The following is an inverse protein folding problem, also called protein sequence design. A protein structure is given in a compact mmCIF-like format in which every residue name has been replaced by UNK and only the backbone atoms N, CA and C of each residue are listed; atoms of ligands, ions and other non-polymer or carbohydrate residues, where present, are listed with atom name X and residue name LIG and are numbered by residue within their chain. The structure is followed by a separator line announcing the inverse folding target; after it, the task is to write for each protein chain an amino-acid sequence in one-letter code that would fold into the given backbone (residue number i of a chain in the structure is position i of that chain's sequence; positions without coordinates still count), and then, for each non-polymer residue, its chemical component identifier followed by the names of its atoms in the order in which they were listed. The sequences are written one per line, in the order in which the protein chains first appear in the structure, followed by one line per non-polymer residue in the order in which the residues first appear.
data_IF_540364200628
#
_entry.id   IF_540364200628
#
_cell.length_a   1.000
_cell.length_b   1.000
_cell.length_c   1.000
_cell.angle_alpha   90.00
_cell.angle_beta   90.00
_cell.angle_gamma   90.00
#
_symmetry.space_group_name_H-M   'P 1'
#
loop_
_entity.id
_entity.type
_entity.pdbx_description
1 polymer ?
#
# COMPACT_ATOMS: atom_id res chain seq x y z
N UNK A 1 -12.82 11.94 -20.40
CA UNK A 1 -12.84 11.22 -19.92
C UNK A 1 -12.21 10.05 -19.67
N UNK A 2 -11.74 10.08 -20.02
CA UNK A 2 -11.44 9.10 -19.55
C UNK A 2 -11.14 7.95 -19.12
N UNK A 3 -10.98 8.67 -18.41
CA UNK A 3 -10.51 7.66 -17.36
C UNK A 3 -11.20 6.47 -17.16
N UNK A 4 -11.98 5.42 -17.67
CA UNK A 4 -12.66 4.52 -17.79
C UNK A 4 -12.77 4.22 -16.26
N UNK A 5 -13.42 4.19 -15.83
CA UNK A 5 -13.87 3.30 -14.65
C UNK A 5 -14.89 2.04 -15.02
N UNK A 6 -14.44 1.21 -14.33
CA UNK A 6 -13.50 0.39 -13.39
C UNK A 6 -12.12 0.22 -14.30
N UNK A 7 -10.98 0.74 -13.20
CA UNK A 7 -9.85 0.23 -13.49
C UNK A 7 -9.37 -1.03 -13.19
N UNK A 8 -9.87 -1.97 -13.40
CA UNK A 8 -9.35 -3.06 -13.81
C UNK A 8 -7.49 -3.24 -14.20
N UNK A 9 -7.01 -2.64 -14.63
CA UNK A 9 -5.92 -2.82 -15.61
C UNK A 9 -4.82 -2.20 -14.45
N UNK A 10 -5.54 -1.78 -13.13
CA UNK A 10 -4.53 -1.61 -12.40
C UNK A 10 -4.26 -2.58 -10.98
N UNK A 11 -5.04 -3.73 -10.84
CA UNK A 11 -5.24 -4.71 -10.11
C UNK A 11 -4.80 -6.27 -10.72
N UNK A 12 -4.81 -7.18 -10.16
CA UNK A 12 -4.15 -8.17 -10.59
C UNK A 12 -5.51 -9.42 -10.07
N UNK A 13 -6.19 -9.57 -10.99
CA UNK A 13 -7.70 -10.48 -11.40
C UNK A 13 -7.50 -11.47 -11.91
N UNK A 14 -7.98 -12.17 -11.31
CA UNK A 14 -7.90 -13.88 -12.36
C UNK A 14 -9.04 -13.83 -13.27
N UNK A 15 -8.49 -14.51 -14.56
CA UNK A 15 -8.80 -14.44 -15.76
C UNK A 15 -10.28 -14.86 -16.05
N UNK A 16 -11.34 -13.67 -16.39
CA UNK A 16 -12.98 -14.99 -16.53
C UNK A 16 -13.68 -14.61 -15.22
N UNK A 17 -12.93 -13.94 -14.17
CA UNK A 17 -13.73 -13.43 -12.97
C UNK A 17 -14.26 -12.36 -12.74
N UNK A 18 -15.56 -12.03 -12.35
CA UNK A 18 -16.41 -10.44 -12.61
C UNK A 18 -16.05 -10.37 -10.71
N UNK A 19 -15.44 -9.77 -10.31
CA UNK A 19 -15.08 -9.48 -8.57
C UNK A 19 -15.70 -8.40 -8.36
N UNK A 20 -17.20 -8.74 -7.43
CA UNK A 20 -18.06 -7.93 -6.89
C UNK A 20 -17.97 -7.89 -5.28
N UNK A 21 -16.95 -8.51 -4.93
CA UNK A 21 -16.89 -8.80 -3.44
C UNK A 21 -15.65 -7.35 -2.61
N UNK A 22 -15.30 -6.41 -3.04
CA UNK A 22 -14.45 -5.50 -2.81
C UNK A 22 -14.60 -4.95 -1.27
N UNK A 23 -15.57 -5.29 -1.00
CA UNK A 23 -16.15 -4.61 0.27
C UNK A 23 -15.44 -5.46 1.16
N UNK A 24 -15.50 -6.86 1.18
CA UNK A 24 -14.61 -7.98 2.24
C UNK A 24 -13.29 -7.83 2.00
N UNK A 25 -13.03 -8.52 0.58
CA UNK A 25 -11.34 -8.18 0.83
C UNK A 25 -11.29 -7.14 -0.40
N UNK A 26 -10.51 -6.65 -0.55
CA UNK A 26 -10.62 -5.76 -2.16
C UNK A 26 -9.68 -6.82 -2.89
N UNK A 27 -9.53 -6.32 -4.55
CA UNK A 27 -8.44 -7.27 -4.89
C UNK A 27 -6.81 -6.62 -4.82
N UNK A 28 -6.02 -7.44 -5.04
CA UNK A 28 -4.31 -7.12 -5.20
C UNK A 28 -3.85 -5.96 -6.24
N UNK A 29 -3.49 -4.46 -5.85
CA UNK A 29 -3.08 -4.19 -7.26
C UNK A 29 -1.85 -4.72 -7.42
N UNK A 30 -1.76 -3.93 -8.86
CA UNK A 30 -0.33 -4.54 -9.57
C UNK A 30 0.85 -4.09 -8.81
N UNK A 31 2.10 -5.03 -9.12
CA UNK A 31 3.24 -4.58 -8.14
C UNK A 31 3.12 -4.73 -6.54
N UNK A 32 2.11 -5.52 -5.96
CA UNK A 32 1.94 -5.62 -4.64
C UNK A 32 2.67 -7.04 -4.25
N UNK A 33 2.96 -7.74 -5.35
CA UNK A 33 3.51 -8.98 -4.71
C UNK A 33 5.30 -8.78 -4.81
N UNK A 34 5.41 -8.27 -5.83
CA UNK A 34 6.90 -7.45 -6.38
C UNK A 34 7.76 -6.99 -5.15
N UNK A 35 6.88 -5.95 -4.74
CA UNK A 35 6.82 -4.86 -3.40
C UNK A 35 7.48 -5.60 -1.84
N UNK A 36 6.54 -7.08 -1.91
CA UNK A 36 6.34 -7.18 -0.43
C UNK A 36 7.68 -8.31 -0.65
N UNK A 37 7.74 -9.18 -1.74
CA UNK A 37 8.69 -10.12 -2.60
C UNK A 37 10.26 -8.94 -1.38
N UNK A 38 10.52 -7.60 -1.99
CA UNK A 38 11.78 -6.62 -1.90
C UNK A 38 11.67 -6.15 -0.92
N UNK A 39 10.63 -6.68 0.42
CA UNK A 39 10.62 -6.23 1.44
C UNK A 39 10.76 -7.46 2.19
N UNK A 40 10.54 -8.84 1.84
CA UNK A 40 10.97 -9.95 2.86
C UNK A 40 12.22 -9.96 2.14
N UNK A 41 12.83 -9.88 1.29
CA UNK A 41 14.10 -10.42 0.53
C UNK A 41 15.21 -9.78 0.64
N UNK A 42 15.00 -8.33 0.92
CA UNK A 42 16.29 -7.36 0.82
C UNK A 42 16.34 -6.47 2.25
N UNK A 43 14.99 -5.70 2.24
CA UNK A 43 14.84 -5.38 3.47
C UNK A 43 14.75 -5.57 5.02
N UNK A 44 14.13 -6.93 5.05
CA UNK A 44 13.95 -7.71 5.94
C UNK A 44 15.50 -8.59 5.87
N UNK A 45 15.50 -9.64 4.90
CA UNK A 45 16.37 -10.91 5.06
C UNK A 45 17.85 -10.11 4.66
N UNK A 46 17.76 -9.00 4.06
CA UNK A 46 19.65 -8.67 3.39
C UNK A 46 19.76 -7.62 4.61
N UNK A 47 18.79 -6.36 4.69
CA UNK A 47 19.01 -5.11 5.53
C UNK A 47 19.36 -5.35 7.31
N UNK A 48 18.19 -6.33 7.01
CA UNK A 48 17.82 -6.48 8.68
C UNK A 48 17.86 -5.45 9.61
N UNK A 49 17.94 -5.28 11.25
CA UNK A 49 17.68 -4.11 11.72
C UNK A 49 18.07 -3.06 11.06
N UNK A 50 19.09 -2.51 9.81
CA UNK A 50 19.61 -1.62 9.34
C UNK A 50 18.24 -1.28 8.59
N UNK A 51 17.05 -1.95 8.20
CA UNK A 51 16.07 -1.32 6.88
C UNK A 51 15.56 -0.54 8.02
N UNK A 52 15.61 -0.12 9.24
CA UNK A 52 14.69 0.76 9.73
C UNK A 52 15.32 2.18 9.40
N UNK A 53 16.77 2.32 8.83
CA UNK A 53 17.02 3.84 8.54
C UNK A 53 17.10 3.93 6.64
N UNK A 54 18.30 2.56 6.56
CA UNK A 54 18.01 2.33 5.24
C UNK A 54 17.34 2.13 4.13
N UNK A 55 15.96 1.29 4.66
CA UNK A 55 15.12 1.44 3.84
C UNK A 55 13.95 2.42 3.72
N UNK A 56 14.11 3.38 5.46
CA UNK A 56 13.20 3.89 5.88
C UNK A 56 12.13 3.64 6.67
N UNK A 57 12.43 2.75 7.05
CA UNK A 57 10.95 1.62 8.12
C UNK A 57 10.55 2.81 9.27
N UNK A 58 11.42 3.16 9.26
CA UNK A 58 11.28 4.03 10.89
C UNK A 58 9.78 5.47 10.09
N UNK A 59 10.20 5.99 9.14
CA UNK A 59 9.35 6.90 8.65
C UNK A 59 8.24 6.60 7.79
N UNK A 60 8.09 5.62 7.99
CA UNK A 60 7.24 4.76 6.57
C UNK A 60 5.80 4.97 6.78
N UNK A 61 4.98 4.84 8.49
CA UNK A 61 3.88 5.70 8.64
C UNK A 61 3.63 6.93 8.09
N UNK A 62 4.83 7.78 8.34
CA UNK A 62 4.43 9.25 8.38
C UNK A 62 4.82 9.25 6.79
N UNK A 63 5.54 8.80 5.76
CA UNK A 63 5.50 9.06 4.42
C UNK A 63 4.40 8.53 3.63
N UNK A 64 3.74 7.43 4.32
CA UNK A 64 2.67 6.83 3.69
C UNK A 64 1.41 8.12 4.05
N UNK A 65 1.46 8.49 5.61
CA UNK A 65 0.06 9.47 5.22
C UNK A 65 0.48 10.82 4.66
N UNK A 66 1.55 11.25 4.67
CA UNK A 66 1.82 11.87 3.37
C UNK A 66 1.17 12.25 2.50
N UNK A 67 0.92 10.87 1.60
CA UNK A 67 0.98 10.08 0.82
C UNK A 67 -1.08 10.24 0.67
N UNK A 68 -1.13 9.75 1.45
CA UNK A 68 -2.63 9.99 1.82
C UNK A 68 -3.25 11.09 1.61
N UNK A 69 -2.72 12.12 2.38
CA UNK A 69 -2.90 13.60 2.90
C UNK A 69 -4.08 14.30 1.93
N UNK A 70 -2.88 14.52 0.61
CA UNK A 70 -4.02 15.37 -0.33
C UNK A 70 -5.13 14.66 -0.85
N UNK A 71 -5.19 13.27 -0.91
CA UNK A 71 -6.46 12.45 -1.32
C UNK A 71 -7.86 12.91 0.02
N UNK A 72 -7.69 12.97 0.84
CA UNK A 72 -8.23 13.37 1.80
C UNK A 72 -8.82 14.86 2.10
N UNK A 73 -7.89 15.99 1.38
CA UNK A 73 -7.60 17.34 1.63
C UNK A 73 -7.07 17.54 3.30
N UNK A 74 -6.27 17.00 3.72
CA UNK A 74 -5.32 16.81 5.04
C UNK A 74 -4.11 17.79 4.80
N UNK A 75 -3.88 18.54 5.34
CA UNK A 75 -2.21 18.76 5.61
C UNK A 75 -1.30 17.71 5.89
N UNK A 76 0.11 18.41 5.29
CA UNK A 76 1.31 17.29 5.07
C UNK A 76 1.06 17.41 7.02
N UNK A 77 1.62 15.92 6.76
CA UNK A 77 2.34 15.66 8.39
C UNK A 77 0.88 15.57 9.29
N UNK A 78 0.15 15.58 9.19
CA UNK A 78 -1.22 15.46 9.95
C UNK A 78 -2.31 14.01 9.60
N UNK A 79 -1.32 13.18 8.76
CA UNK A 79 -1.91 11.61 8.69
C UNK A 79 -1.23 10.62 9.40
N UNK A 80 -1.51 9.64 10.07
CA UNK A 80 -0.41 8.49 9.96
C UNK A 80 -1.02 7.56 9.72
N UNK A 81 -0.64 6.48 9.39
CA UNK A 81 -0.96 5.09 9.18
C UNK A 81 -0.18 3.89 10.13
N UNK A 82 -1.16 3.13 10.23
CA UNK A 82 -0.90 1.83 11.57
C UNK A 82 -1.85 0.54 10.97
N UNK A 83 -1.67 0.00 11.92
CA UNK A 83 -2.25 -1.74 11.26
C UNK A 83 -3.52 -1.70 11.25
N UNK A 84 -4.40 -1.65 12.88
CA UNK A 84 -5.64 -1.78 12.85
C UNK A 84 -6.69 -0.87 13.44
N UNK A 85 -7.66 -0.53 13.14
CA UNK A 85 -8.70 0.35 14.04
C UNK A 85 -9.18 -0.37 15.23
N UNK A 86 -8.83 -1.89 15.47
CA UNK A 86 -9.07 -2.60 16.22
C UNK A 86 -7.98 -2.22 17.64
N UNK A 87 -6.99 -2.58 17.41
CA UNK A 87 -5.74 -2.01 17.75
C UNK A 87 -5.68 -0.60 18.21
N UNK A 88 -5.65 0.09 17.21
CA UNK A 88 -5.77 1.83 17.84
C UNK A 88 -6.99 2.05 18.67
#
# INVERSE_FOLDING_TARGET
MGAALPRKDLFDLPDGVIYLDGNSLGPRPRGVLERAAAVIGEEWGHDLIRAWNMAGWIDLPARIGDRIAPLIGAAPGTVATGDTLSIK
#
